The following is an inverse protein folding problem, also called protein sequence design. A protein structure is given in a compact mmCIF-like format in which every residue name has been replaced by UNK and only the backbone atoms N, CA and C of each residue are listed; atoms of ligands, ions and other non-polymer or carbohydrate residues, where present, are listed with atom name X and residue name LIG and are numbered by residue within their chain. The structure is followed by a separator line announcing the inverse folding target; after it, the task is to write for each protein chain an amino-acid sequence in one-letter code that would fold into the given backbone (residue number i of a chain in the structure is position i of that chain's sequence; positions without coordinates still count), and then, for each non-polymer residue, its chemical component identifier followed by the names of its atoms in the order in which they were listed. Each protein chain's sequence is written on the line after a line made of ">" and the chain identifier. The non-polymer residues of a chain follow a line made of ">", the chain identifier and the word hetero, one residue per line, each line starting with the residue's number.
data_IF_462601650293
#
_entry.id   IF_462601650293
#
_cell.length_a   1.000
_cell.length_b   1.000
_cell.length_c   1.000
_cell.angle_alpha   90.00
_cell.angle_beta   90.00
_cell.angle_gamma   90.00
#
_symmetry.space_group_name_H-M   'P 1'
#
loop_
_entity.id
_entity.type
_entity.pdbx_description
1 polymer ?
#
# COMPACT_ATOMS: atom_id res chain seq x y z
N UNK A 1 21.37 11.23 -17.55
CA UNK A 1 20.70 12.06 -17.37
C UNK A 1 20.44 11.48 -15.99
N UNK A 2 20.63 11.99 -15.05
CA UNK A 2 20.40 11.60 -13.49
C UNK A 2 19.07 12.57 -12.90
N UNK A 3 17.84 12.07 -12.95
CA UNK A 3 16.61 12.73 -12.61
C UNK A 3 16.77 12.71 -10.80
N UNK A 4 16.76 14.01 -10.41
CA UNK A 4 16.76 13.75 -8.66
C UNK A 4 15.15 13.27 -8.67
N UNK A 5 15.62 12.25 -7.90
CA UNK A 5 15.01 11.48 -6.84
C UNK A 5 14.42 12.13 -5.58
N UNK A 6 13.18 12.82 -5.75
CA UNK A 6 12.52 14.02 -5.07
C UNK A 6 12.42 13.68 -3.88
N UNK A 7 13.36 13.60 -2.94
CA UNK A 7 13.03 12.87 -1.32
C UNK A 7 11.93 13.85 -0.99
N UNK A 8 11.13 13.38 -0.53
CA UNK A 8 9.78 13.81 -0.30
C UNK A 8 10.28 13.94 1.77
N UNK A 9 9.50 15.06 2.51
CA UNK A 9 9.53 15.06 3.60
C UNK A 9 8.82 14.10 4.01
N UNK A 10 8.82 13.81 5.36
CA UNK A 10 8.08 13.00 6.33
C UNK A 10 6.67 13.33 6.15
N UNK A 11 6.51 14.49 6.58
CA UNK A 11 5.26 15.58 6.28
C UNK A 11 4.39 16.22 5.08
N UNK A 12 5.16 15.65 4.11
CA UNK A 12 4.65 15.67 2.82
C UNK A 12 4.00 13.89 2.63
N UNK A 13 4.77 13.49 2.79
CA UNK A 13 4.31 11.89 2.81
C UNK A 13 2.96 11.64 3.75
N UNK A 14 3.12 12.68 4.68
CA UNK A 14 1.49 12.18 5.22
C UNK A 14 0.40 13.20 4.98
N UNK A 15 1.03 13.95 4.29
CA UNK A 15 -0.15 15.18 3.61
C UNK A 15 -0.56 14.46 2.62
N UNK A 16 -0.11 13.76 2.19
CA UNK A 16 -0.43 13.33 0.17
C UNK A 16 -1.39 12.09 0.73
N UNK A 17 -0.99 11.29 1.67
CA UNK A 17 -1.23 9.94 1.85
C UNK A 17 -2.65 10.24 2.72
N UNK A 18 -2.97 11.90 3.10
CA UNK A 18 -4.28 11.89 3.93
C UNK A 18 -4.32 11.59 4.98
N UNK A 19 -3.38 11.47 6.01
CA UNK A 19 -3.14 11.40 7.09
C UNK A 19 -2.40 12.14 8.05
N UNK A 20 -2.61 12.23 9.23
CA UNK A 20 -1.78 12.76 10.22
C UNK A 20 -0.70 12.72 10.17
N UNK A 21 0.82 13.25 10.76
CA UNK A 21 2.00 13.46 11.03
C UNK A 21 2.50 12.10 11.66
N UNK A 22 1.55 11.97 12.87
CA UNK A 22 1.12 10.51 13.91
C UNK A 22 1.50 9.70 13.49
N UNK A 23 0.85 9.48 12.20
CA UNK A 23 0.86 8.03 11.57
C UNK A 23 2.22 7.87 10.63
N UNK A 24 2.87 8.74 10.01
CA UNK A 24 4.24 8.82 9.45
C UNK A 24 5.38 8.68 11.13
N UNK A 25 5.09 9.41 11.76
CA UNK A 25 5.92 9.10 12.32
C UNK A 25 5.92 7.70 12.94
N UNK A 26 4.88 7.14 13.49
CA UNK A 26 4.83 5.73 14.05
C UNK A 26 5.21 4.80 13.11
N UNK A 27 5.28 5.06 11.37
CA UNK A 27 5.48 3.92 10.46
C UNK A 27 6.94 3.90 10.27
N UNK A 28 7.31 5.36 10.82
CA UNK A 28 9.01 5.66 10.42
C UNK A 28 9.81 4.52 11.92
N UNK A 29 8.87 4.81 13.17
CA UNK A 29 9.48 4.17 14.51
C UNK A 29 9.58 2.58 14.10
N UNK A 30 8.53 2.02 13.60
CA UNK A 30 8.14 0.28 13.03
C UNK A 30 8.73 0.23 11.67
N UNK A 31 10.24 1.27 11.66
CA UNK A 31 10.66 0.57 10.09
C UNK A 31 9.90 0.37 8.60
N UNK A 32 8.83 0.78 8.87
CA UNK A 32 7.51 1.16 7.26
C UNK A 32 8.17 2.37 6.62
N UNK A 33 8.57 3.51 7.07
CA UNK A 33 8.87 4.46 6.47
C UNK A 33 10.57 4.65 6.65
N UNK A 34 11.42 4.85 5.17
CA UNK A 34 12.82 5.11 5.30
C UNK A 34 12.82 6.06 4.69
N UNK A 35 14.00 6.48 4.78
CA UNK A 35 14.59 7.80 4.42
C UNK A 35 15.65 7.47 3.09
N UNK A 36 15.41 7.78 1.93
CA UNK A 36 15.29 9.02 1.21
C UNK A 36 13.53 8.91 0.94
N UNK A 37 12.72 9.66 1.85
CA UNK A 37 11.22 9.03 1.56
C UNK A 37 11.00 9.61 -0.13
N UNK A 38 9.80 8.79 -0.42
CA UNK A 38 9.40 8.35 -2.06
C UNK A 38 7.96 8.15 -2.03
N UNK A 39 7.71 8.54 -3.63
CA UNK A 39 5.82 8.12 -3.57
C UNK A 39 5.68 6.57 -3.25
N UNK A 40 6.09 5.65 -3.73
CA UNK A 40 5.55 4.48 -3.12
C UNK A 40 5.92 4.35 -0.89
N UNK A 41 5.90 5.24 -0.52
CA UNK A 41 6.45 5.48 0.92
C UNK A 41 4.81 6.19 1.67
N UNK A 42 3.99 7.30 0.26
CA UNK A 42 2.30 7.05 0.56
C UNK A 42 2.04 6.12 0.90
N UNK A 43 1.72 4.96 -0.46
CA UNK A 43 0.74 4.37 -0.70
C UNK A 43 1.00 3.42 0.72
N UNK A 44 2.57 2.75 0.79
CA UNK A 44 2.60 1.89 2.34
C UNK A 44 1.99 2.52 3.17
N UNK A 45 2.11 4.09 3.20
CA UNK A 45 1.46 4.53 4.66
C UNK A 45 0.35 4.20 4.80
N UNK A 46 -0.46 4.60 3.26
CA UNK A 46 -2.36 4.25 3.62
C UNK A 46 -2.43 3.43 3.82
N UNK A 47 -1.61 2.07 3.16
CA UNK A 47 -1.74 0.37 3.64
C UNK A 47 -1.38 -0.08 5.01
N UNK A 48 -0.37 0.87 6.10
CA UNK A 48 -0.23 0.46 7.20
C UNK A 48 -0.90 1.32 8.05
N UNK A 49 -1.40 2.32 7.10
CA UNK A 49 -2.30 2.97 8.47
C UNK A 49 -3.86 2.20 8.12
N UNK A 50 -4.48 1.27 7.15
CA UNK A 50 -5.70 0.81 7.22
C UNK A 50 -5.08 -0.55 7.67
N UNK A 51 -4.06 -1.06 8.04
CA UNK A 51 -3.76 -2.65 8.25
C UNK A 51 -3.85 -2.55 9.91
N UNK A 52 -3.09 -1.82 9.94
CA UNK A 52 -2.88 -1.07 11.49
C UNK A 52 -4.40 -1.66 12.53
N UNK A 53 -5.31 -0.55 11.77
CA UNK A 53 -6.66 -0.66 12.47
C UNK A 53 -7.64 -2.26 12.21
N UNK A 54 -7.22 -3.07 11.62
CA UNK A 54 -7.56 -4.22 11.15
C UNK A 54 -7.73 -5.44 12.55
N UNK A 55 -8.89 -5.61 13.23
CA UNK A 55 -9.07 -6.47 14.24
C UNK A 55 -9.83 -8.12 13.41
N UNK A 56 -8.75 -8.69 13.53
CA UNK A 56 -9.18 -10.09 13.57
C UNK A 56 -10.38 -11.16 15.27
N UNK A 57 -11.64 -11.54 14.73
CA UNK A 57 -12.15 -11.97 15.67
C UNK A 57 -11.37 -12.99 16.28
N UNK A 58 -11.60 -13.22 17.73
CA UNK A 58 -10.42 -14.18 18.31
C UNK A 58 -9.41 -13.91 18.57
N UNK A 59 -8.86 -13.19 18.03
CA UNK A 59 -7.09 -12.57 18.26
C UNK A 59 -7.45 -10.86 19.22
N UNK A 60 -6.86 -11.21 20.26
CA UNK A 60 -7.25 -11.06 21.63
C UNK A 60 -4.89 -9.95 21.22
N UNK A 61 -5.62 -8.65 20.93
CA UNK A 61 -3.90 -7.65 20.96
C UNK A 61 -3.77 -7.27 22.03
N UNK A 62 -2.56 -7.81 22.82
CA UNK A 62 -2.61 -7.13 24.25
C UNK A 62 -2.19 -5.78 24.18
N UNK A 63 -2.63 -5.28 25.09
CA UNK A 63 -2.87 -3.11 25.41
C UNK A 63 -1.50 -3.25 25.62
N UNK A 64 -0.97 -3.55 26.29
CA UNK A 64 0.60 -3.05 26.79
C UNK A 64 1.79 -3.46 26.21
N UNK A 65 1.98 -3.89 25.26
CA UNK A 65 3.33 -4.69 24.76
C UNK A 65 3.22 -3.51 23.43
N UNK A 66 5.24 -2.82 23.25
CA UNK A 66 5.05 -2.39 22.38
C UNK A 66 4.60 -3.42 21.30
N UNK A 67 3.71 -1.98 20.19
CA UNK A 67 3.21 -2.92 19.10
C UNK A 67 4.03 -2.93 17.79
N UNK A 68 5.17 -4.11 17.55
CA UNK A 68 5.66 -4.25 16.06
C UNK A 68 4.40 -4.45 15.31
N UNK A 69 4.77 -4.71 13.93
CA UNK A 69 3.73 -5.15 13.31
C UNK A 69 4.17 -6.82 13.09
N UNK A 70 2.55 -7.22 13.38
CA UNK A 70 2.29 -8.85 12.72
C UNK A 70 2.61 -8.97 11.29
N UNK A 71 3.35 -10.26 11.11
CA UNK A 71 3.70 -10.61 9.57
C UNK A 71 3.03 -10.27 8.97
N UNK A 72 1.67 -10.59 9.25
CA UNK A 72 0.69 -10.21 7.72
C UNK A 72 0.62 -8.88 7.42
N UNK A 73 0.56 -8.34 8.63
CA UNK A 73 0.86 -6.27 8.25
C UNK A 73 2.09 -5.79 7.55
N UNK A 74 3.26 -6.70 7.31
CA UNK A 74 4.41 -6.16 7.20
C UNK A 74 4.37 -7.05 5.48
N UNK A 75 3.88 -7.99 5.58
CA UNK A 75 3.60 -8.45 3.77
C UNK A 75 2.54 -7.75 3.09
N UNK A 76 1.34 -7.41 3.68
CA UNK A 76 0.51 -5.90 2.79
C UNK A 76 1.19 -5.06 3.03
N UNK A 77 2.46 -3.89 3.82
CA UNK A 77 2.81 -3.22 2.68
C UNK A 77 3.88 -3.44 2.02
N UNK A 78 4.77 -4.84 2.19
CA UNK A 78 5.47 -4.94 1.04
C UNK A 78 4.70 -5.16 -0.53
N UNK A 79 3.50 -5.87 -0.31
CA UNK A 79 2.59 -5.98 -1.89
C UNK A 79 2.66 -4.40 -2.02
N UNK A 80 2.02 -3.52 -1.13
CA UNK A 80 1.51 -2.61 -1.62
C UNK A 80 2.86 -1.52 -2.31
N UNK A 81 3.82 -2.05 -1.53
CA UNK A 81 5.33 -1.32 -2.13
C UNK A 81 5.33 -2.29 -3.93
N UNK A 82 5.28 -3.37 -3.99
CA UNK A 82 5.60 -4.29 -5.12
C UNK A 82 4.16 -3.72 -6.27
N UNK A 83 3.37 -3.36 -6.11
CA UNK A 83 2.02 -2.58 -6.74
C UNK A 83 2.63 -1.42 -7.32
N UNK A 84 3.02 -0.26 -6.64
CA UNK A 84 3.61 1.07 -6.39
C UNK A 84 4.80 0.73 -7.72
N UNK A 85 5.49 -0.34 -7.83
CA UNK A 85 6.66 -0.52 -8.97
C UNK A 85 6.52 -1.37 -9.55
N UNK A 86 5.32 -2.26 -10.11
CA UNK A 86 4.95 -3.72 -11.06
C UNK A 86 4.13 -3.01 -12.15
N UNK A 87 4.95 -2.67 -13.77
CA UNK A 87 4.46 -2.11 -14.45
C UNK A 87 2.95 -2.40 -15.12
N UNK A 88 2.55 -3.94 -14.45
CA UNK A 88 1.31 -4.05 -14.76
C UNK A 88 -0.14 -3.54 -14.22
N UNK A 89 0.41 -2.69 -13.01
CA UNK A 89 -0.30 -2.23 -12.23
C UNK A 89 -1.32 -1.41 -12.57
N UNK A 90 -2.24 -1.57 -12.75
CA UNK A 90 -3.55 -0.87 -12.68
C UNK A 90 -4.63 -0.25 -11.69
N UNK A 91 -5.57 0.91 -12.24
CA UNK A 91 -6.46 1.00 -11.26
C UNK A 91 -7.09 -0.11 -10.86
N UNK A 92 -7.60 -0.94 -11.36
CA UNK A 92 -8.15 -2.36 -10.83
C UNK A 92 -7.17 -3.28 -10.11
N UNK A 93 -5.80 -2.96 -10.08
CA UNK A 93 -5.17 -3.55 -8.87
C UNK A 93 -6.17 -3.32 -7.60
N UNK A 94 -5.83 -4.36 -6.99
CA UNK A 94 -6.34 -4.64 -5.05
C UNK A 94 -5.34 -6.00 -4.68
N UNK A 95 -5.24 -5.29 -3.20
CA UNK A 95 -4.93 -5.97 -2.14
C UNK A 95 -5.47 -6.79 -1.54
N UNK A 96 -5.77 -7.92 -1.23
CA UNK A 96 -6.58 -8.75 -0.37
C UNK A 96 -5.90 -8.88 0.71
N UNK A 97 -6.69 -8.70 1.90
CA UNK A 97 -5.77 -9.28 3.39
C UNK A 97 -6.81 -10.53 3.69
N UNK A 98 -6.17 -11.26 4.37
CA UNK A 98 -7.29 -12.26 5.17
C UNK A 98 -6.55 -12.35 6.29
N UNK A 99 -7.16 -13.23 6.76
CA UNK A 99 -6.26 -13.29 8.63
C UNK A 99 -4.73 -13.94 8.50
N UNK A 100 -4.49 -15.27 7.99
CA UNK A 100 -3.31 -15.63 7.48
C UNK A 100 -2.57 -15.63 6.04
N UNK A 101 -3.06 -14.48 5.07
CA UNK A 101 -2.42 -13.90 3.79
C UNK A 101 -2.81 -12.75 3.05
N UNK A 102 -1.93 -12.51 2.29
CA UNK A 102 -1.93 -11.14 2.22
C UNK A 102 -1.90 -11.57 0.00
N UNK A 103 -2.86 -11.08 -0.59
CA UNK A 103 -2.74 -11.79 -2.08
C UNK A 103 -2.70 -10.03 -3.15
N UNK A 104 -2.02 -9.97 -3.50
CA UNK A 104 -2.27 -8.66 -4.78
C UNK A 104 -2.63 -9.15 -5.83
N UNK A 105 -3.60 -8.49 -6.50
CA UNK A 105 -4.43 -9.11 -7.74
C UNK A 105 -4.56 -7.83 -8.53
N UNK A 106 -4.19 -7.73 -9.81
CA UNK A 106 -4.31 -6.50 -10.79
C UNK A 106 -4.98 -7.05 -11.93
N UNK A 107 -5.87 -8.31 -12.10
CA UNK A 107 -6.94 -8.64 -13.24
C UNK A 107 -7.84 -8.73 -12.79
N UNK A 108 -8.88 -8.54 -13.15
CA UNK A 108 -10.30 -8.81 -13.13
C UNK A 108 -10.77 -10.50 -12.85
N UNK A 109 -10.15 -11.00 -13.91
CA UNK A 109 -10.13 -12.82 -13.32
C UNK A 109 -9.94 -13.51 -12.59
N UNK A 110 -8.38 -12.57 -11.70
CA UNK A 110 -8.16 -12.70 -10.74
C UNK A 110 -8.68 -12.47 -9.58
N UNK A 111 -9.56 -11.23 -9.33
CA UNK A 111 -10.13 -10.90 -8.43
C UNK A 111 -11.20 -11.91 -8.16
N UNK A 112 -12.15 -12.42 -9.53
CA UNK A 112 -12.86 -13.67 -9.26
C UNK A 112 -12.40 -14.68 -8.76
N UNK A 113 -11.17 -15.53 -9.40
CA UNK A 113 -10.56 -16.65 -8.22
C UNK A 113 -10.37 -16.71 -7.28
N UNK A 114 -10.16 -15.29 -6.61
CA UNK A 114 -9.82 -14.89 -5.03
C UNK A 114 -10.94 -15.13 -4.29
N UNK A 115 -12.31 -14.51 -4.98
CA UNK A 115 -13.63 -14.62 -4.17
C UNK A 115 -14.08 -16.32 -4.32
N UNK A 116 -13.72 -17.05 -5.33
CA UNK A 116 -14.36 -18.73 -5.47
C UNK A 116 -13.28 -19.37 -4.67
N UNK A 117 -12.27 -19.52 -4.75
CA UNK A 117 -11.18 -20.00 -4.15
C UNK A 117 -10.55 -19.91 -2.30
N UNK A 118 -10.16 -18.33 -2.16
CA UNK A 118 -9.65 -17.55 -0.94
C UNK A 118 -10.63 -17.14 0.09
N UNK A 119 -12.11 -16.90 -0.36
CA UNK A 119 -12.25 -16.62 0.29
C UNK A 119 -13.79 -17.54 1.33
N UNK A 120 -14.51 -18.82 0.38
CA UNK A 120 -15.27 -19.56 1.07
C UNK A 120 -15.52 -19.30 2.84
N UNK A 121 -16.18 -18.11 2.63
CA UNK A 121 -16.96 -17.58 4.24
C UNK A 121 -16.30 -16.90 4.71
N UNK A 122 -14.39 -16.87 4.36
CA UNK A 122 -14.18 -16.24 5.34
C UNK A 122 -14.29 -14.49 5.44
N UNK A 123 -13.70 -13.68 6.38
CA UNK A 123 -13.49 -12.26 6.20
C UNK A 123 -12.34 -12.03 5.18
N UNK A 124 -12.43 -10.90 4.42
CA UNK A 124 -11.75 -10.88 3.81
C UNK A 124 -11.40 -8.83 3.70
N UNK A 125 -10.58 -8.10 3.53
CA UNK A 125 -10.31 -6.88 3.31
C UNK A 125 -10.02 -6.51 1.89
N UNK A 126 -10.21 -5.96 0.98
CA UNK A 126 -10.00 -5.56 -0.43
C UNK A 126 -9.53 -3.90 0.08
N UNK A 127 -8.46 -3.89 -0.56
CA UNK A 127 -7.63 -2.07 -0.25
C UNK A 127 -7.58 -1.50 -1.71
N UNK A 128 -8.04 -1.08 -2.60
CA UNK A 128 -7.89 -0.62 -3.66
C UNK A 128 -6.65 0.04 -3.73
N UNK A 129 -5.36 -0.84 -3.63
CA UNK A 129 -3.82 0.12 -3.98
C UNK A 129 -3.78 0.66 -5.71
N UNK A 130 -4.40 0.18 -6.42
CA UNK A 130 -4.46 0.26 -7.76
C UNK A 130 -4.50 2.00 -7.96
N UNK A 131 -5.73 2.39 -7.60
CA UNK A 131 -6.51 3.37 -6.91
C UNK A 131 -5.84 4.57 -6.65
N UNK A 132 -5.04 4.16 -5.45
CA UNK A 132 -4.54 4.81 -4.80
C UNK A 132 -3.11 5.62 -5.01
N UNK A 133 -2.87 4.83 -6.20
CA UNK A 133 -1.29 4.74 -6.89
C UNK A 133 -1.92 5.80 -8.02
N UNK A 134 -2.73 5.64 -8.74
CA UNK A 134 -3.35 6.25 -9.79
C UNK A 134 -4.00 7.61 -9.47
N UNK A 135 -4.00 8.32 -7.85
CA UNK A 135 -4.46 9.51 -7.20
C UNK A 135 -3.24 10.18 -7.16
N UNK A 136 -1.60 9.74 -7.09
CA UNK A 136 -0.82 10.11 -6.75
C UNK A 136 -0.30 11.23 -7.60
N UNK A 137 0.02 12.36 -7.54
CA UNK A 137 0.15 13.61 -7.87
C UNK A 137 1.33 13.29 -9.11
N UNK A 138 0.74 13.70 -10.34
CA UNK A 138 1.60 13.33 -11.78
C UNK A 138 3.21 14.06 -11.34
N UNK A 139 3.53 15.18 -10.42
CA UNK A 139 5.02 15.27 -10.62
C UNK A 139 5.44 14.13 -9.84
N UNK A 140 5.22 13.47 -9.07
CA UNK A 140 5.37 12.05 -8.37
C UNK A 140 5.23 10.66 -8.83
N UNK A 141 4.80 10.58 -10.12
CA UNK A 141 4.44 9.55 -11.33
C UNK A 141 5.84 9.63 -12.43
N UNK A 142 6.52 8.56 -11.95
CA UNK A 142 7.95 7.79 -12.45
C UNK A 142 7.20 7.55 -14.11
N UNK A 143 6.01 6.54 -14.16
CA UNK A 143 5.15 6.16 -15.19
C UNK A 143 4.83 6.39 -16.43
N UNK A 144 3.91 7.88 -16.11
CA UNK A 144 3.25 8.79 -16.69
C UNK A 144 3.98 9.96 -17.47
N UNK A 145 5.48 10.08 -16.97
CA UNK A 145 6.92 10.52 -17.74
C UNK A 145 7.42 9.46 -19.05
N UNK A 146 7.09 8.84 -19.27
CA UNK A 146 7.14 7.33 -20.25
C UNK A 146 6.49 7.28 -21.25
N UNK A 147 4.88 7.43 -21.17
CA UNK A 147 3.67 7.26 -21.97
C UNK A 147 4.19 7.51 -23.87
N UNK A 148 3.55 6.98 -24.60
CA UNK A 148 3.68 7.10 -26.01
C UNK A 148 2.98 8.34 -26.41
N UNK A 149 4.23 9.30 -27.12
CA UNK A 149 3.55 10.09 -27.94
C UNK A 149 2.44 9.90 -28.59
N UNK A 150 1.23 10.30 -28.17
CA UNK A 150 0.02 10.07 -29.44
C UNK A 150 0.36 10.85 -30.64
N UNK A 151 0.84 10.16 -31.28
CA UNK A 151 1.13 10.42 -32.97
C UNK A 151 -0.36 10.92 -33.56
N UNK A 152 -0.71 12.33 -33.68
CA UNK A 152 -1.89 12.22 -34.28
C UNK A 152 -0.95 12.68 -35.82
#
# INVERSE_FOLDING_TARGET
>A
MDVPNQSLKISAVAAIADLSESWAWKARDLGVLHEPYSPEDVVALRVYAFVSQIGWPGVRRARSTRQSLELWQEAAVAAAREAYTADDTTPDTALWVLEDRVELVTQPWERAAVDLKLLDGRTAFRIPVGVWISELPDAMDKRRRGGPKAVA
#
